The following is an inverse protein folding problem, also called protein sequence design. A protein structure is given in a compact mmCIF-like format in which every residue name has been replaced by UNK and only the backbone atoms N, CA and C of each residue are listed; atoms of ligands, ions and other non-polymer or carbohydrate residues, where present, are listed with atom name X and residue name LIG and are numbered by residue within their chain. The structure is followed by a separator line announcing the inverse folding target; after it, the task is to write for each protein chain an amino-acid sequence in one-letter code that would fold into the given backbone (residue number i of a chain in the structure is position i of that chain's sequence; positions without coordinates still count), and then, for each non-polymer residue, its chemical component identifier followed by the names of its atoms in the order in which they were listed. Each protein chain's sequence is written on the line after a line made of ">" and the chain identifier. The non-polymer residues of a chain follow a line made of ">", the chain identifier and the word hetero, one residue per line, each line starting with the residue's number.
data_IF_175057377761
#
_entry.id   IF_175057377761
#
_cell.length_a   1.000
_cell.length_b   1.000
_cell.length_c   1.000
_cell.angle_alpha   90.00
_cell.angle_beta   90.00
_cell.angle_gamma   90.00
#
_symmetry.space_group_name_H-M   'P 1'
#
loop_
_entity.id
_entity.type
_entity.pdbx_description
1 polymer ?
#
# COMPACT_ATOMS: atom_id res chain seq x y z
N UNK A 1 -23.27 -0.79 -4.12
CA UNK A 1 -21.48 -0.55 -4.49
C UNK A 1 -20.45 0.57 -4.89
N UNK A 2 -20.73 1.51 -6.30
CA UNK A 2 -20.37 2.51 -6.13
C UNK A 2 -20.01 3.82 -4.68
N UNK A 3 -21.57 3.99 -4.03
CA UNK A 3 -21.34 4.85 -3.00
C UNK A 3 -20.61 4.25 -1.76
N UNK A 4 -20.53 2.81 -1.71
CA UNK A 4 -19.62 2.57 -0.66
C UNK A 4 -18.29 2.80 -0.76
N UNK A 5 -17.91 2.45 -1.97
CA UNK A 5 -16.29 2.56 -2.33
C UNK A 5 -15.97 3.98 -1.87
N UNK A 6 -16.71 4.45 -2.39
CA UNK A 6 -16.42 6.05 -2.41
C UNK A 6 -16.75 6.58 -1.53
N UNK A 7 -17.43 6.14 -0.47
CA UNK A 7 -17.70 6.68 1.29
C UNK A 7 -16.03 5.89 1.96
N UNK A 8 -15.33 5.44 1.69
CA UNK A 8 -14.06 4.35 2.08
C UNK A 8 -13.06 5.55 1.44
N UNK A 9 -13.11 5.51 0.49
CA UNK A 9 -12.07 6.33 -0.02
C UNK A 9 -12.14 7.03 -1.29
N UNK A 10 -11.04 8.03 -1.71
CA UNK A 10 -11.41 8.90 -3.10
C UNK A 10 -11.42 7.94 -4.46
N UNK A 11 -12.45 7.66 -5.06
CA UNK A 11 -12.01 6.57 -5.78
C UNK A 11 -11.72 7.96 -7.48
N UNK A 12 -11.01 6.99 -8.00
CA UNK A 12 -10.56 8.12 -9.74
C UNK A 12 -11.15 6.39 -10.71
N UNK A 13 -12.51 6.76 -11.40
CA UNK A 13 -12.61 5.51 -12.94
C UNK A 13 -11.63 6.20 -13.87
N UNK A 14 -10.83 4.86 -14.33
CA UNK A 14 -9.61 4.83 -14.89
C UNK A 14 -10.31 3.69 -16.04
N UNK A 15 -10.34 4.00 -17.61
CA UNK A 15 -10.32 3.27 -18.99
C UNK A 15 -9.95 1.95 -18.62
N UNK A 16 -9.76 0.92 -19.41
CA UNK A 16 -9.47 -0.50 -19.46
C UNK A 16 -7.70 -0.31 -19.84
N UNK A 17 -7.53 0.62 -20.73
CA UNK A 17 -6.30 0.59 -20.96
C UNK A 17 -5.57 1.54 -19.94
N UNK A 18 -5.85 2.08 -19.05
CA UNK A 18 -5.20 2.65 -18.03
C UNK A 18 -4.88 2.05 -16.61
N UNK A 19 -3.64 2.52 -16.13
CA UNK A 19 -3.05 1.97 -14.47
C UNK A 19 -4.05 1.84 -13.11
N UNK A 20 -4.47 0.75 -13.06
CA UNK A 20 -5.60 0.71 -11.79
C UNK A 20 -5.24 -0.13 -10.74
N UNK A 21 -5.10 0.33 -9.35
CA UNK A 21 -5.26 -0.37 -8.54
C UNK A 21 -5.57 -1.55 -7.78
N UNK A 22 -7.22 -1.69 -8.35
CA UNK A 22 -8.19 -2.70 -7.77
C UNK A 22 -9.37 -2.67 -9.13
N UNK A 23 -9.42 -4.23 -9.75
CA UNK A 23 -10.66 -4.08 -10.65
C UNK A 23 -11.56 -5.09 -9.81
N UNK A 24 -12.82 -4.01 -9.78
CA UNK A 24 -14.16 -4.87 -9.49
C UNK A 24 -14.89 -5.43 -10.70
N UNK A 25 -15.28 -6.31 -10.65
CA UNK A 25 -16.30 -6.97 -11.30
C UNK A 25 -17.62 -7.69 -11.04
N UNK A 26 -18.44 -7.84 -11.97
CA UNK A 26 -20.07 -7.63 -11.33
C UNK A 26 -20.68 -8.41 -12.53
N UNK A 27 -20.92 -9.73 -11.75
CA UNK A 27 -22.21 -10.58 -12.63
C UNK A 27 -21.40 -10.85 -13.89
N UNK A 28 -20.23 -11.36 -14.03
CA UNK A 28 -19.43 -11.53 -15.29
C UNK A 28 -18.33 -13.01 -15.36
N UNK A 29 -18.63 -13.45 -16.52
CA UNK A 29 -17.30 -14.64 -16.96
C UNK A 29 -16.53 -13.95 -17.30
N UNK A 30 -15.41 -14.62 -16.80
CA UNK A 30 -13.56 -13.74 -17.56
C UNK A 30 -13.63 -15.51 -18.17
N UNK A 31 -12.35 -15.47 -18.98
CA UNK A 31 -11.16 -16.15 -19.45
C UNK A 31 -10.25 -16.51 -18.39
N UNK A 32 -9.96 -15.69 -18.00
CA UNK A 32 -8.27 -15.26 -17.31
C UNK A 32 -8.97 -13.87 -16.07
N UNK A 33 -7.86 -14.34 -14.73
CA UNK A 33 -7.67 -13.25 -13.73
C UNK A 33 -6.91 -12.07 -14.53
N UNK A 34 -7.79 -10.96 -14.06
CA UNK A 34 -6.74 -9.65 -14.83
C UNK A 34 -5.93 -9.52 -13.65
N UNK A 35 -4.78 -8.94 -13.85
CA UNK A 35 -3.46 -8.35 -13.29
C UNK A 35 -3.90 -7.64 -11.86
N UNK A 36 -3.01 -7.71 -10.89
CA UNK A 36 -2.86 -6.65 -9.87
C UNK A 36 -4.22 -7.48 -8.75
N UNK A 37 -4.97 -6.15 -7.97
CA UNK A 37 -5.70 -6.76 -7.21
C UNK A 37 -7.39 -6.46 -7.55
N UNK A 38 -7.61 -7.64 -7.25
CA UNK A 38 -9.14 -7.93 -7.77
C UNK A 38 -10.56 -8.27 -6.40
N UNK A 39 -11.76 -7.56 -6.67
CA UNK A 39 -12.83 -7.84 -6.24
C UNK A 39 -14.21 -8.56 -7.32
N UNK A 40 -13.75 -9.81 -7.25
CA UNK A 40 -15.06 -10.66 -7.96
C UNK A 40 -16.33 -10.91 -7.59
N UNK A 41 -17.35 -10.12 -7.79
CA UNK A 41 -18.72 -10.00 -7.07
C UNK A 41 -19.80 -10.71 -8.00
N UNK A 42 -20.00 -12.12 -7.80
CA UNK A 42 -21.26 -13.05 -7.74
C UNK A 42 -20.69 -12.86 -9.52
N UNK A 43 -19.22 -13.86 -9.95
CA UNK A 43 -18.29 -13.90 -10.89
C UNK A 43 -17.63 -14.44 -10.77
N UNK A 44 -16.93 -15.48 -12.14
CA UNK A 44 -16.61 -16.69 -12.59
C UNK A 44 -15.82 -16.12 -13.62
N UNK A 45 -14.57 -17.64 -13.34
CA UNK A 45 -13.31 -17.52 -14.23
C UNK A 45 -13.03 -18.84 -14.67
N UNK A 46 -13.11 -18.61 -16.19
CA UNK A 46 -13.08 -20.09 -16.69
C UNK A 46 -12.12 -21.30 -16.57
N UNK A 47 -12.48 -22.33 -15.88
CA UNK A 47 -11.17 -23.55 -15.52
C UNK A 47 -10.74 -22.84 -14.27
N UNK A 48 -11.14 -21.92 -13.12
CA UNK A 48 -11.04 -21.37 -11.97
C UNK A 48 -11.70 -21.80 -10.65
N UNK A 49 -12.99 -20.17 -11.47
CA UNK A 49 -14.14 -20.61 -10.67
C UNK A 49 -15.22 -20.82 -11.29
N UNK A 50 -16.00 -21.78 -10.51
CA UNK A 50 -17.87 -21.87 -11.17
C UNK A 50 -18.69 -21.62 -10.46
N UNK A 51 -19.61 -20.96 -10.63
CA UNK A 51 -20.73 -20.84 -9.80
C UNK A 51 -21.70 -21.90 -10.17
N UNK A 52 -22.58 -22.62 -9.53
CA UNK A 52 -23.36 -23.63 -9.83
C UNK A 52 -24.99 -22.77 -9.32
N UNK A 53 -25.84 -24.09 -9.08
CA UNK A 53 -27.13 -23.70 -8.68
C UNK A 53 -26.90 -23.13 -7.14
N UNK A 54 -28.35 -22.26 -6.90
CA UNK A 54 -28.02 -21.07 -6.05
C UNK A 54 -29.01 -22.37 -5.07
N UNK A 55 -28.37 -22.09 -3.56
CA UNK A 55 -29.21 -22.47 -2.80
C UNK A 55 -29.83 -21.31 -1.56
N UNK A 56 -30.87 -22.09 -0.42
CA UNK A 56 -31.27 -20.86 0.75
C UNK A 56 -29.93 -20.80 1.51
N UNK A 57 -29.56 -19.41 1.76
CA UNK A 57 -29.09 -18.89 2.71
C UNK A 57 -28.95 -19.07 4.07
N UNK A 58 -28.56 -18.09 5.08
CA UNK A 58 -28.93 -17.89 6.23
C UNK A 58 -27.47 -16.71 6.87
N UNK A 59 -27.23 -17.05 8.11
CA UNK A 59 -26.22 -16.04 8.91
C UNK A 59 -24.76 -17.00 8.58
N UNK A 60 -23.95 -15.94 8.01
CA UNK A 60 -22.96 -16.24 7.53
C UNK A 60 -21.83 -16.99 9.34
N UNK A 61 -21.07 -18.16 8.83
CA UNK A 61 -19.94 -17.88 10.05
C UNK A 61 -18.70 -17.94 9.78
N UNK A 62 -18.03 -17.87 10.42
CA UNK A 62 -16.45 -17.53 10.05
C UNK A 62 -15.15 -18.84 10.73
N UNK A 63 -14.24 -19.62 10.70
CA UNK A 63 -13.30 -20.05 10.91
C UNK A 63 -12.27 -19.58 10.98
N UNK A 64 -12.48 -18.25 10.51
CA UNK A 64 -11.03 -17.52 10.49
C UNK A 64 -11.13 -15.87 10.44
N UNK A 65 -11.50 -15.61 12.20
CA UNK A 65 -11.81 -14.57 12.84
C UNK A 65 -10.59 -13.84 12.56
N UNK A 66 -9.65 -13.95 13.00
CA UNK A 66 -8.62 -13.48 13.06
C UNK A 66 -7.61 -12.56 11.95
N UNK A 67 -8.40 -13.29 10.68
CA UNK A 67 -8.06 -13.07 9.48
C UNK A 67 -7.76 -11.79 9.24
N UNK A 68 -6.54 -11.19 8.52
CA UNK A 68 -6.47 -9.44 8.76
C UNK A 68 -7.52 -9.21 8.03
N UNK A 69 -8.43 -9.40 6.56
CA UNK A 69 -9.71 -8.60 6.27
C UNK A 69 -10.73 -8.72 6.88
N UNK A 70 -11.23 -9.69 7.89
CA UNK A 70 -12.35 -9.70 9.08
C UNK A 70 -12.10 -9.08 10.02
N UNK A 71 -11.10 -8.56 10.11
CA UNK A 71 -11.06 -7.53 11.56
C UNK A 71 -11.87 -6.21 11.38
N UNK A 72 -12.66 -6.46 12.93
CA UNK A 72 -14.02 -6.08 13.04
C UNK A 72 -15.30 -5.66 12.29
N UNK A 73 -15.19 -7.45 11.38
CA UNK A 73 -16.47 -8.01 11.26
C UNK A 73 -16.96 -8.36 11.90
N UNK A 74 -18.33 -8.81 12.21
CA UNK A 74 -18.93 -9.56 13.20
C UNK A 74 -19.74 -10.20 11.80
N UNK A 75 -19.35 -11.99 12.01
CA UNK A 75 -19.81 -12.57 10.66
C UNK A 75 -20.82 -13.17 10.69
N UNK A 76 -22.03 -13.63 12.50
CA UNK A 76 -23.48 -13.40 12.57
C UNK A 76 -24.19 -12.73 12.18
N UNK A 77 -23.94 -11.32 11.87
CA UNK A 77 -24.67 -10.46 11.69
C UNK A 77 -24.85 -10.36 10.23
N UNK A 78 -24.20 -10.94 9.45
CA UNK A 78 -24.39 -10.97 8.04
C UNK A 78 -25.36 -12.21 7.45
N UNK A 79 -26.59 -11.80 7.19
CA UNK A 79 -27.38 -12.54 6.67
C UNK A 79 -27.72 -12.42 5.07
N UNK A 80 -27.39 -14.20 4.33
CA UNK A 80 -27.75 -14.52 2.96
C UNK A 80 -29.13 -14.61 2.79
N UNK A 81 -29.54 -14.16 1.72
CA UNK A 81 -30.85 -14.84 1.39
C UNK A 81 -30.38 -15.80 0.38
N UNK A 82 -29.84 -15.87 -0.24
CA UNK A 82 -29.52 -17.30 -1.05
C UNK A 82 -28.06 -16.79 -1.86
N UNK A 83 -27.45 -17.75 -2.11
CA UNK A 83 -25.46 -17.98 -2.63
C UNK A 83 -25.95 -19.44 -3.70
N UNK A 84 -24.80 -19.37 -4.44
CA UNK A 84 -24.81 -20.38 -5.68
C UNK A 84 -23.79 -21.74 -5.28
N UNK A 85 -23.87 -22.95 -5.05
CA UNK A 85 -22.47 -23.56 -4.96
C UNK A 85 -21.27 -23.10 -5.67
N UNK A 86 -20.47 -22.91 -5.31
CA UNK A 86 -18.82 -22.12 -5.60
C UNK A 86 -18.03 -23.46 -5.23
N UNK A 87 -17.81 -23.65 -6.70
CA UNK A 87 -16.26 -24.66 -6.50
C UNK A 87 -15.14 -23.59 -7.10
N UNK A 88 -13.84 -23.77 -6.17
CA UNK A 88 -12.68 -22.95 -6.35
C UNK A 88 -11.73 -24.40 -7.09
N UNK A 89 -10.91 -24.51 -8.55
CA UNK A 89 -10.45 -25.36 -9.06
C UNK A 89 -8.56 -24.58 -8.96
N UNK A 90 -8.58 -24.04 -7.93
CA UNK A 90 -7.39 -22.86 -7.18
C UNK A 90 -7.27 -22.75 -5.59
N UNK A 91 -5.93 -23.26 -5.63
CA UNK A 91 -5.70 -22.64 -3.93
C UNK A 91 -6.81 -21.06 -3.32
N UNK A 92 -7.04 -21.60 -2.42
CA UNK A 92 -8.47 -20.92 -1.97
C UNK A 92 -8.42 -21.27 -0.27
N UNK A 93 -9.14 -19.82 0.27
CA UNK A 93 -9.13 -19.82 1.84
C UNK A 93 -10.49 -19.30 2.27
N UNK A 94 -11.76 -20.23 2.53
CA UNK A 94 -12.69 -19.34 2.72
C UNK A 94 -12.77 -18.81 3.76
N UNK A 95 -13.29 -17.46 3.83
CA UNK A 95 -13.15 -16.15 5.43
C UNK A 95 -14.57 -16.04 5.91
N UNK A 96 -16.16 -15.86 5.06
CA UNK A 96 -16.74 -16.30 5.15
C UNK A 96 -17.89 -17.55 4.44
N UNK A 97 -18.13 -17.99 5.07
CA UNK A 97 -19.42 -19.43 4.68
C UNK A 97 -20.97 -19.31 5.30
N UNK A 98 -21.78 -19.69 4.94
CA UNK A 98 -23.27 -19.80 4.79
C UNK A 98 -23.46 -21.26 4.94
N UNK A 99 -24.32 -22.27 5.46
CA UNK A 99 -24.60 -23.69 5.28
C UNK A 99 -23.64 -24.40 4.70
N UNK A 100 -22.09 -24.32 5.01
CA UNK A 100 -20.58 -25.00 4.05
C UNK A 100 -20.64 -24.58 2.92
N UNK A 101 -21.05 -23.18 2.12
CA UNK A 101 -21.07 -22.63 0.91
C UNK A 101 -20.25 -21.73 1.03
N UNK A 102 -19.16 -21.31 0.94
CA UNK A 102 -17.95 -19.92 0.76
C UNK A 102 -19.25 -18.91 0.09
N UNK A 103 -19.57 -17.35 1.31
CA UNK A 103 -19.61 -16.47 0.62
C UNK A 103 -18.56 -15.11 0.35
N UNK A 104 -17.47 -15.36 1.16
CA UNK A 104 -16.83 -14.68 0.71
C UNK A 104 -15.15 -15.78 0.63
N UNK A 105 -13.95 -15.58 -0.26
CA UNK A 105 -13.07 -16.37 -0.30
C UNK A 105 -12.03 -15.85 -0.62
N UNK A 106 -10.90 -15.70 0.14
CA UNK A 106 -9.52 -14.88 -0.78
C UNK A 106 -9.12 -16.16 -1.66
N UNK A 107 -8.27 -15.57 -2.80
CA UNK A 107 -7.72 -16.30 -3.98
C UNK A 107 -6.13 -15.84 -4.11
N UNK A 108 -5.99 -14.66 -2.98
CA UNK A 108 -4.92 -13.87 -3.72
C UNK A 108 -3.80 -14.56 -3.50
N UNK A 109 -2.65 -13.82 -3.56
CA UNK A 109 -0.79 -14.36 -3.59
C UNK A 109 -0.59 -13.36 -2.54
N UNK A 110 0.52 -13.46 -1.98
CA UNK A 110 1.87 -12.63 -1.16
C UNK A 110 1.85 -11.93 -2.35
N UNK A 111 1.86 -11.58 -3.57
CA UNK A 111 1.94 -10.61 -3.94
C UNK A 111 0.50 -9.39 -4.64
N UNK A 112 -0.92 -10.17 -4.56
CA UNK A 112 -1.97 -9.77 -4.82
C UNK A 112 -2.89 -10.27 -4.39
N UNK A 113 -4.27 -9.31 -3.90
CA UNK A 113 -5.31 -9.61 -3.36
C UNK A 113 -6.31 -9.85 -4.24
N UNK A 114 -7.11 -10.88 -4.03
CA UNK A 114 -8.24 -11.66 -4.93
C UNK A 114 -9.84 -12.14 -3.89
N UNK A 115 -10.35 -11.08 -3.59
CA UNK A 115 -11.40 -11.49 -2.92
C UNK A 115 -12.74 -12.13 -4.04
N UNK A 116 -13.49 -12.73 -3.63
CA UNK A 116 -14.54 -13.75 -4.50
C UNK A 116 -15.46 -13.39 -3.29
N UNK A 117 -16.69 -12.83 -3.42
CA UNK A 117 -18.03 -13.15 -3.32
C UNK A 117 -19.05 -13.89 -4.09
N UNK A 118 -19.48 -14.70 -3.77
CA UNK A 118 -19.91 -15.95 -4.55
C UNK A 118 -21.67 -15.71 -4.80
N UNK A 119 -22.08 -14.65 -3.99
CA UNK A 119 -23.23 -14.35 -4.40
C UNK A 119 -23.34 -12.44 -4.90
N UNK A 120 -24.48 -12.42 -5.15
CA UNK A 120 -24.59 -10.46 -5.83
C UNK A 120 -24.75 -9.90 -3.93
N UNK A 121 -24.00 -8.54 -3.92
CA UNK A 121 -24.72 -8.32 -2.31
C UNK A 121 -26.07 -7.79 -2.26
N UNK A 122 -26.51 -7.93 -3.37
CA UNK A 122 -28.12 -7.46 -3.40
C UNK A 122 -29.00 -8.64 -2.55
N UNK A 123 -28.38 -9.94 -2.63
CA UNK A 123 -28.44 -11.44 -1.99
C UNK A 123 -28.34 -11.43 -0.46
N UNK A 124 -27.68 -9.99 0.17
CA UNK A 124 -27.37 -10.09 1.20
C UNK A 124 -27.34 -8.76 2.18
N UNK A 125 -27.92 -8.84 3.40
CA UNK A 125 -28.13 -7.44 4.26
C UNK A 125 -26.24 -6.48 3.96
N UNK A 126 -25.44 -7.08 3.73
CA UNK A 126 -24.16 -7.08 3.73
C UNK A 126 -24.27 -5.18 3.11
N UNK A 127 -24.52 -5.08 2.49
CA UNK A 127 -24.32 -3.30 1.45
C UNK A 127 -25.11 -2.25 2.89
N UNK A 128 -26.21 -2.81 4.31
CA UNK A 128 -26.71 -1.91 4.88
C UNK A 128 -26.25 -2.29 6.26
N UNK A 129 -25.18 -3.01 6.42
CA UNK A 129 -24.25 -3.08 7.82
C UNK A 129 -22.88 -2.23 7.48
N UNK A 130 -22.66 -2.46 9.11
CA UNK A 130 -21.11 -1.62 8.87
C UNK A 130 -20.07 -2.07 8.18
N UNK A 131 -20.36 -3.85 8.75
CA UNK A 131 -19.01 -4.43 8.13
C UNK A 131 -19.03 -4.23 6.84
N UNK A 132 -19.77 -3.91 5.95
CA UNK A 132 -19.72 -4.03 4.66
C UNK A 132 -18.01 -2.92 4.56
N UNK A 133 -18.71 -1.53 4.70
CA UNK A 133 -17.04 -0.76 4.30
C UNK A 133 -16.12 -1.22 5.89
N UNK A 134 -16.35 -1.72 6.32
CA UNK A 134 -14.67 -2.68 7.18
C UNK A 134 -14.54 -3.34 6.15
N UNK A 135 -15.03 -4.61 5.80
CA UNK A 135 -14.31 -5.22 4.62
C UNK A 135 -13.70 -4.52 3.50
N UNK A 136 -14.14 -3.42 2.82
CA UNK A 136 -13.60 -2.98 1.73
C UNK A 136 -12.60 -1.96 2.60
N UNK A 137 -12.62 -1.16 3.32
CA UNK A 137 -11.07 -1.07 4.35
C UNK A 137 -10.29 -2.14 4.38
N UNK A 138 -10.46 -3.10 5.27
CA UNK A 138 -9.50 -4.12 5.08
C UNK A 138 -8.84 -4.95 3.94
N UNK A 139 -9.71 -4.78 3.14
CA UNK A 139 -9.50 -5.30 1.86
C UNK A 139 -8.21 -3.82 0.76
N UNK A 140 -8.60 -2.78 0.84
CA UNK A 140 -7.93 -1.52 0.46
C UNK A 140 -6.62 -1.69 1.52
N UNK A 141 -6.83 -1.58 2.65
CA UNK A 141 -5.62 -1.55 3.52
C UNK A 141 -4.97 -2.76 3.47
N UNK A 142 -5.51 -4.22 2.65
CA UNK A 142 -4.46 -4.85 2.27
C UNK A 142 -3.50 -4.90 0.62
N UNK A 143 -4.33 -4.10 0.04
CA UNK A 143 -4.03 -3.72 -1.50
C UNK A 143 -3.00 -2.17 -1.44
N UNK A 144 -3.12 -1.59 -0.72
CA UNK A 144 -2.15 -0.40 0.36
C UNK A 144 -1.12 -1.52 0.35
N UNK A 145 -0.09 -1.84 -0.43
CA UNK A 145 1.68 -2.16 0.01
C UNK A 145 1.40 -0.84 0.96
N UNK A 146 1.51 -0.54 1.98
CA UNK A 146 1.74 0.68 3.22
C UNK A 146 3.27 0.89 2.12
N UNK A 147 3.73 2.00 1.75
CA UNK A 147 4.95 2.07 0.94
C UNK A 147 5.86 2.05 2.15
N UNK A 148 6.67 0.39 1.57
CA UNK A 148 7.43 -0.59 2.76
C UNK A 148 8.14 0.40 3.72
N UNK A 149 7.31 -0.49 4.98
CA UNK A 149 6.82 0.82 6.13
C UNK A 149 7.70 2.15 6.06
N UNK A 150 7.18 3.02 5.65
CA UNK A 150 7.96 4.39 5.13
C UNK A 150 9.47 3.83 5.82
N UNK A 151 10.56 3.38 5.31
CA UNK A 151 11.94 2.94 6.06
C UNK A 151 12.59 4.15 5.77
N UNK A 152 12.17 5.11 7.13
CA UNK A 152 13.05 6.63 7.50
C UNK A 152 14.18 6.00 7.51
N UNK A 153 14.89 5.36 6.67
CA UNK A 153 16.29 5.66 6.65
C UNK A 153 16.47 7.34 6.62
N UNK A 154 17.37 7.73 7.66
CA UNK A 154 18.38 8.69 7.16
C UNK A 154 19.79 8.27 7.63
N UNK A 155 20.28 9.07 6.40
CA UNK A 155 21.93 9.15 6.33
C UNK A 155 22.64 10.65 6.05
N UNK A 156 23.76 10.41 6.55
CA UNK A 156 24.48 11.76 6.13
C UNK A 156 25.03 12.18 5.05
N UNK A 157 24.78 13.42 4.53
CA UNK A 157 25.08 13.93 3.26
C UNK A 157 26.99 12.94 2.79
N UNK A 158 26.99 13.02 1.74
CA UNK A 158 27.90 11.97 1.26
C UNK A 158 27.80 10.37 1.12
N UNK A 159 26.93 10.05 2.05
CA UNK A 159 27.04 8.50 1.73
C UNK A 159 26.01 7.75 0.60
N UNK A 160 26.29 6.85 0.28
CA UNK A 160 25.20 6.22 -0.69
C UNK A 160 24.47 5.76 -0.57
N UNK A 161 23.15 5.52 -1.27
CA UNK A 161 22.24 4.95 -1.02
C UNK A 161 21.69 3.87 -1.90
N UNK A 162 22.24 2.72 -1.31
CA UNK A 162 22.08 1.14 -2.24
C UNK A 162 21.39 0.38 -2.67
N UNK A 163 21.52 0.12 -3.83
CA UNK A 163 20.16 -0.70 -4.25
C UNK A 163 20.05 -2.38 -3.60
N UNK A 164 21.15 -2.71 -2.74
CA UNK A 164 20.98 -3.76 -1.78
C UNK A 164 19.71 -3.39 -1.00
N UNK A 165 19.50 -2.15 -0.23
CA UNK A 165 18.93 -2.33 0.85
C UNK A 165 16.98 -1.79 0.41
N UNK A 166 17.06 -1.67 -0.91
CA UNK A 166 15.88 -1.17 -1.03
C UNK A 166 15.19 -1.93 -2.54
N UNK A 167 16.05 -2.42 -2.69
CA UNK A 167 16.08 -3.38 -4.59
C UNK A 167 16.45 -2.32 -5.35
N UNK A 168 16.08 -2.76 -6.88
CA UNK A 168 16.55 -2.12 -7.86
C UNK A 168 15.58 -1.39 -8.45
N UNK A 169 16.52 0.03 -8.34
CA UNK A 169 16.03 1.37 -8.75
C UNK A 169 15.32 1.18 -10.19
N UNK A 170 14.44 1.96 -10.10
CA UNK A 170 13.75 2.44 -11.29
C UNK A 170 13.57 4.21 -11.60
N UNK A 171 13.44 4.81 -10.50
CA UNK A 171 13.93 6.41 -10.93
C UNK A 171 14.61 6.29 -9.05
N UNK A 172 15.33 7.64 -9.11
CA UNK A 172 15.70 8.77 -7.94
C UNK A 172 15.51 10.01 -8.56
N UNK A 173 14.99 10.62 -7.40
CA UNK A 173 14.21 12.20 -7.09
C UNK A 173 15.68 12.78 -5.77
N UNK A 174 16.35 14.20 -6.30
CA UNK A 174 16.79 14.40 -5.18
C UNK A 174 15.70 15.77 -4.60
N UNK A 175 16.24 16.42 -3.71
CA UNK A 175 15.93 17.17 -2.93
C UNK A 175 14.87 18.17 -3.37
N UNK A 176 15.26 18.70 -4.31
CA UNK A 176 14.92 20.19 -5.46
C UNK A 176 13.54 18.97 -6.65
N UNK A 177 13.78 18.03 -6.12
CA UNK A 177 12.71 17.17 -7.32
C UNK A 177 13.23 16.71 -8.41
N UNK A 178 14.37 16.96 -8.76
CA UNK A 178 15.28 16.92 -10.13
C UNK A 178 15.44 15.13 -10.22
N UNK A 179 14.81 14.29 -11.25
CA UNK A 179 15.57 13.48 -11.50
C UNK A 179 17.03 13.02 -11.71
N UNK A 180 17.33 12.09 -10.70
CA UNK A 180 19.24 11.67 -10.59
C UNK A 180 18.84 10.31 -12.14
N UNK A 181 19.44 10.84 -13.03
CA UNK A 181 19.49 9.35 -14.06
C UNK A 181 20.37 8.59 -13.75
N UNK A 182 19.81 7.32 -13.42
CA UNK A 182 20.44 6.08 -13.12
C UNK A 182 20.84 4.93 -14.75
N UNK A 183 21.34 4.35 -14.46
CA UNK A 183 21.52 3.74 -15.16
C UNK A 183 21.59 2.27 -14.75
N UNK A 184 21.28 1.44 -16.04
CA UNK A 184 20.74 -0.15 -15.41
C UNK A 184 21.13 -0.77 -14.86
N UNK A 185 22.78 -0.30 -14.27
CA UNK A 185 23.50 -1.22 -13.38
C UNK A 185 24.02 -0.30 -12.24
N UNK A 186 23.12 0.52 -12.32
CA UNK A 186 23.62 1.38 -11.21
C UNK A 186 23.05 0.93 -9.83
N UNK A 187 24.02 0.44 -8.92
CA UNK A 187 24.00 -0.22 -7.70
C UNK A 187 23.67 1.14 -6.13
N UNK A 188 23.90 2.36 -6.73
CA UNK A 188 23.85 3.02 -5.25
C UNK A 188 23.66 4.83 -5.81
N UNK A 189 22.63 5.35 -5.74
CA UNK A 189 22.44 6.73 -5.51
C UNK A 189 23.72 7.48 -4.74
N UNK A 190 24.16 8.87 -5.73
CA UNK A 190 24.69 9.56 -4.39
C UNK A 190 24.22 10.81 -3.93
N UNK A 191 24.54 11.23 -2.56
CA UNK A 191 23.68 12.25 -2.00
C UNK A 191 24.45 13.44 -1.65
N UNK A 192 24.42 14.55 -2.39
CA UNK A 192 25.51 15.35 -2.97
C UNK A 192 24.81 16.84 -1.61
N UNK A 193 23.21 15.88 -1.49
CA UNK A 193 22.39 17.85 -0.95
C UNK A 193 21.80 16.85 0.04
N UNK A 194 21.59 17.90 1.23
CA UNK A 194 20.36 17.60 2.31
C UNK A 194 19.20 17.81 1.73
N UNK A 195 18.02 16.67 2.40
CA UNK A 195 17.52 17.09 2.43
C UNK A 195 16.43 15.44 2.16
N UNK A 196 15.33 15.20 1.30
CA UNK A 196 14.48 13.93 0.81
C UNK A 196 14.82 13.99 -0.03
N UNK A 197 15.16 12.85 -0.35
CA UNK A 197 15.34 11.73 -2.21
C UNK A 197 14.33 11.20 -1.55
N UNK A 198 13.71 10.97 -3.06
CA UNK A 198 12.47 9.73 -3.24
C UNK A 198 12.78 8.57 -4.38
N UNK A 199 12.87 7.62 -3.80
CA UNK A 199 13.81 6.39 -4.83
C UNK A 199 11.97 5.46 -4.92
N UNK A 200 12.01 5.32 -6.80
CA UNK A 200 11.04 4.39 -7.28
C UNK A 200 11.68 2.98 -7.04
N UNK A 201 11.50 1.77 -6.68
CA UNK A 201 11.90 0.73 -7.14
C UNK A 201 10.19 -0.20 -7.52
N UNK A 202 10.71 -1.50 -7.60
CA UNK A 202 9.85 -2.12 -8.16
C UNK A 202 9.02 -3.00 -6.58
N UNK A 203 9.52 -2.34 -5.26
CA UNK A 203 8.83 -2.67 -4.39
C UNK A 203 7.81 -1.47 -3.87
N UNK A 204 8.28 -0.40 -3.85
CA UNK A 204 7.09 0.86 -3.96
C UNK A 204 8.05 2.17 -4.18
N UNK A 205 7.37 3.15 -3.45
CA UNK A 205 8.40 4.60 -3.44
C UNK A 205 8.97 4.70 -1.74
N UNK A 206 10.11 4.77 -1.98
CA UNK A 206 10.91 4.86 -0.54
C UNK A 206 11.85 6.11 -0.13
N UNK A 207 11.19 7.21 0.86
CA UNK A 207 11.92 8.33 0.91
C UNK A 207 12.67 8.30 1.97
N UNK A 208 13.82 9.05 1.80
CA UNK A 208 15.33 8.59 2.38
C UNK A 208 15.82 10.35 2.65
N UNK A 209 15.82 10.50 3.83
CA UNK A 209 16.37 11.68 4.30
C UNK A 209 17.62 11.80 4.33
N UNK A 210 18.34 13.07 4.38
CA UNK A 210 19.95 13.10 3.89
C UNK A 210 20.24 14.08 4.60
N UNK A 211 20.65 14.30 5.88
CA UNK A 211 21.24 15.36 7.06
C UNK A 211 22.50 15.54 6.73
N UNK A 212 22.89 16.97 6.85
CA UNK A 212 24.34 17.16 7.00
C UNK A 212 25.19 17.07 8.52
N UNK A 213 25.96 16.65 8.63
CA UNK A 213 27.23 16.43 9.96
C UNK A 213 26.87 17.62 11.15
N UNK A 214 26.05 17.42 12.02
CA UNK A 214 25.90 18.62 13.13
C UNK A 214 27.50 19.02 13.45
N UNK A 215 28.43 18.37 13.44
CA UNK A 215 29.71 18.91 13.66
C UNK A 215 30.41 20.20 12.74
N UNK A 216 29.82 20.01 11.27
CA UNK A 216 29.77 21.24 10.51
C UNK A 216 29.49 22.60 10.63
N UNK A 217 28.61 22.57 11.53
CA UNK A 217 27.21 23.33 12.41
C UNK A 217 28.72 24.27 13.05
N UNK A 218 29.91 23.55 13.68
CA UNK A 218 30.68 24.42 15.07
C UNK A 218 31.48 24.80 14.02
N UNK A 219 32.01 24.58 12.87
CA UNK A 219 33.33 25.31 12.87
C UNK A 219 33.18 27.06 12.25
N UNK A 220 31.81 27.66 12.65
CA UNK A 220 31.86 29.39 12.09
C UNK A 220 32.00 30.27 13.73
N UNK A 221 31.86 29.26 15.12
CA UNK A 221 32.09 30.16 15.80
C UNK A 221 33.96 30.56 16.57
N UNK A 222 34.36 29.26 16.32
CA UNK A 222 35.71 29.62 16.82
C UNK A 222 36.78 31.23 15.54
N UNK A 223 35.98 31.24 14.77
CA UNK A 223 36.41 31.96 13.91
C UNK A 223 36.19 33.42 14.12
N UNK A 224 34.87 33.63 14.74
CA UNK A 224 34.39 35.27 15.28
C UNK A 224 35.21 35.57 16.64
N UNK A 225 35.37 34.34 17.48
CA UNK A 225 36.29 34.89 18.60
C UNK A 225 38.27 35.22 18.29
N UNK A 226 38.45 34.67 17.60
CA UNK A 226 40.36 34.98 17.02
C UNK A 226 39.78 36.60 16.49
N UNK A 227 39.11 36.66 16.16
CA UNK A 227 39.06 38.42 15.38
C UNK A 227 38.41 39.13 16.65
N UNK A 228 37.69 38.93 17.36
CA UNK A 228 37.51 39.71 18.49
C UNK A 228 38.87 40.35 19.70
N UNK A 229 39.58 39.38 19.66
CA UNK A 229 40.62 39.91 20.24
C UNK A 229 42.50 40.43 20.07
N UNK A 230 42.23 40.71 18.61
CA UNK A 230 42.95 41.65 18.29
C UNK A 230 43.41 42.93 17.89
N UNK A 231 41.93 43.19 18.37
CA UNK A 231 41.36 45.12 17.95
C UNK A 231 41.56 45.82 19.73
N UNK A 232 42.16 45.02 20.92
CA UNK A 232 42.10 45.64 21.68
C UNK A 232 43.61 46.16 22.69
N UNK A 233 44.48 45.92 21.86
CA UNK A 233 45.67 46.20 22.31
C UNK A 233 46.64 47.51 21.55
N UNK A 234 46.06 48.39 21.41
CA UNK A 234 46.60 49.09 20.41
C UNK A 234 45.96 51.06 21.04
N UNK A 235 46.22 51.06 22.20
CA UNK A 235 45.93 52.49 22.63
C UNK A 235 46.65 52.90 24.22
N UNK A 236 47.66 52.59 24.81
CA UNK A 236 47.91 53.62 25.37
C UNK A 236 49.51 53.91 25.71
N UNK A 237 49.64 54.89 25.24
CA UNK A 237 51.02 55.60 25.05
C UNK A 237 51.10 57.14 25.15
N UNK A 238 51.70 57.61 25.84
CA UNK A 238 51.94 58.65 26.47
C UNK A 238 50.75 59.06 28.13
N UNK A 239 51.53 60.13 28.75
CA UNK A 239 52.45 61.57 28.85
C UNK A 239 52.68 60.95 30.69
N UNK A 240 53.80 61.12 30.79
CA UNK A 240 54.50 62.10 31.63
C UNK A 240 56.05 61.49 32.00
#
# INVERSE_FOLDING_TARGET
>A
MRAGIESVLPVTYVGLDEAYDLVVLVNTTLDELPNGNVLLLHSQVTGQIHLGERQPGGFAESAMSDHPLLRGIEADDIYVEELPSTEFLIPNTPLLSVNNLPLVTDIGTEQRTVLVFSTDLTATNLPITVDFPILLRNMLAGMQRLPSPLVHDWRMMGHLIEAREFGEFLSARDPSGRVIPLNSEQLAVPTEEPGFYVLTTRQGIVPVAINVDPAESHRSQEVISQAGHAGLQAETKETF
#
